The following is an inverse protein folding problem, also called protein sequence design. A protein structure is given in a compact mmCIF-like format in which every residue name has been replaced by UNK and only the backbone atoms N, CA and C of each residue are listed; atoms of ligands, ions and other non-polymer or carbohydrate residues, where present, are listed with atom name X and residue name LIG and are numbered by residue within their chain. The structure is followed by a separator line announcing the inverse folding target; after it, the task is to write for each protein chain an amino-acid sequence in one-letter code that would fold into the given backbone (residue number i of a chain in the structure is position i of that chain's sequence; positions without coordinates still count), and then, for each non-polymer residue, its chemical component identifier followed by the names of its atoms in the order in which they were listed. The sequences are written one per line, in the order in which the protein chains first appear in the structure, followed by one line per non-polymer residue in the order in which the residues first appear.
data_IF_279833208447
#
_entry.id   IF_279833208447
#
_cell.length_a   1.000
_cell.length_b   1.000
_cell.length_c   1.000
_cell.angle_alpha   90.00
_cell.angle_beta   90.00
_cell.angle_gamma   90.00
#
_symmetry.space_group_name_H-M   'P 1'
#
loop_
_entity.id
_entity.type
_entity.pdbx_description
1 polymer ?
#
# COMPACT_ATOMS: atom_id res chain seq x y z
N UNK A 1 -9.21 -31.89 10.48
CA UNK A 1 -8.63 -31.36 9.97
C UNK A 1 -9.87 -29.79 9.18
N UNK A 2 -9.36 -28.64 9.69
CA UNK A 2 -9.94 -27.49 9.30
C UNK A 2 -9.54 -27.24 7.87
N UNK A 3 -10.75 -27.00 7.33
CA UNK A 3 -10.44 -26.16 6.02
C UNK A 3 -11.08 -24.57 5.74
N UNK A 4 -10.22 -23.77 5.33
CA UNK A 4 -10.87 -22.16 5.30
C UNK A 4 -10.64 -21.83 3.59
N UNK A 5 -11.67 -20.76 3.69
CA UNK A 5 -12.33 -20.39 2.56
C UNK A 5 -11.76 -18.91 2.45
N UNK A 6 -11.03 -18.86 0.93
CA UNK A 6 -11.02 -16.96 0.94
C UNK A 6 -11.92 -16.78 -0.14
N UNK A 7 -12.69 -15.47 0.54
CA UNK A 7 -13.19 -14.91 -0.81
C UNK A 7 -12.28 -13.86 -2.08
N UNK A 8 -12.43 -13.33 -3.11
CA UNK A 8 -11.98 -12.14 -3.56
C UNK A 8 -12.19 -11.54 -2.90
N UNK A 9 -13.66 -10.80 -2.21
CA UNK A 9 -14.02 -9.60 -1.99
C UNK A 9 -12.99 -9.73 -0.50
N UNK A 10 -12.84 -10.55 0.51
CA UNK A 10 -11.79 -10.60 1.24
C UNK A 10 -10.80 -10.10 1.13
N UNK A 11 -9.80 -10.95 0.08
CA UNK A 11 -8.80 -10.73 -0.17
C UNK A 11 -8.48 -8.82 -0.60
N UNK A 12 -9.61 -8.49 -1.72
CA UNK A 12 -9.32 -7.03 -2.39
C UNK A 12 -9.81 -6.28 -1.11
N UNK A 13 -10.77 -6.17 -0.07
CA UNK A 13 -10.26 -6.04 0.73
C UNK A 13 -9.67 -5.22 1.75
N UNK A 14 -8.49 -6.27 1.83
CA UNK A 14 -7.10 -6.22 2.55
C UNK A 14 -6.85 -5.61 2.11
N UNK A 15 -6.13 -5.76 0.37
CA UNK A 15 -5.55 -4.69 -0.03
C UNK A 15 -5.39 -3.34 -0.09
N UNK A 16 -7.46 -3.05 -0.39
CA UNK A 16 -7.92 -1.72 -0.89
C UNK A 16 -7.73 -1.09 0.67
N UNK A 17 -7.76 -1.19 2.04
CA UNK A 17 -7.43 -1.29 3.57
C UNK A 17 -5.83 -0.84 3.47
N UNK A 18 -5.31 -1.23 2.96
CA UNK A 18 -3.66 -1.07 2.82
C UNK A 18 -3.04 0.36 2.10
N UNK A 19 -3.74 0.19 1.02
CA UNK A 19 -3.19 1.23 -0.26
C UNK A 19 -4.27 2.53 0.69
N UNK A 20 -5.41 2.49 1.26
CA UNK A 20 -5.73 3.50 2.21
C UNK A 20 -5.09 3.74 2.70
N UNK A 21 -4.53 3.45 3.81
CA UNK A 21 -3.61 3.68 4.67
C UNK A 21 -2.23 4.08 4.29
N UNK A 22 -1.66 3.58 3.19
CA UNK A 22 -0.19 4.22 2.60
C UNK A 22 -1.07 5.94 2.30
N UNK A 23 -2.03 5.82 1.45
CA UNK A 23 -2.43 7.25 1.51
C UNK A 23 -2.54 8.57 2.25
N UNK A 24 -3.37 7.76 3.54
CA UNK A 24 -3.61 8.58 4.30
C UNK A 24 -2.03 8.99 5.16
N UNK A 25 -0.78 7.81 5.51
CA UNK A 25 0.17 8.58 6.25
C UNK A 25 0.82 8.95 5.36
N UNK A 26 1.08 8.78 3.93
CA UNK A 26 1.84 10.00 2.94
C UNK A 26 1.12 10.85 3.11
N UNK A 27 -0.06 11.68 3.09
CA UNK A 27 -0.57 12.67 2.98
C UNK A 27 -0.38 13.23 4.00
N UNK A 28 -0.33 12.65 5.56
CA UNK A 28 0.08 13.30 6.94
C UNK A 28 1.47 13.74 6.53
N UNK A 29 2.35 12.80 5.91
CA UNK A 29 3.97 13.60 5.79
C UNK A 29 4.44 14.43 4.70
N UNK A 30 3.36 14.66 4.13
CA UNK A 30 3.37 15.68 2.90
C UNK A 30 4.06 15.49 2.03
N UNK A 31 3.74 13.90 1.64
CA UNK A 31 4.50 13.50 0.47
C UNK A 31 3.61 13.02 -0.62
N UNK A 32 3.82 13.95 -2.04
CA UNK A 32 2.72 13.56 -3.36
C UNK A 32 3.16 11.77 -3.96
N UNK A 33 2.15 11.74 -4.20
CA UNK A 33 2.36 9.64 -4.79
C UNK A 33 3.41 10.06 -5.94
N UNK A 34 4.07 11.25 -6.92
CA UNK A 34 5.14 10.82 -7.03
C UNK A 34 7.05 11.33 -6.57
N UNK A 35 6.55 11.90 -5.53
CA UNK A 35 7.35 12.09 -4.11
C UNK A 35 7.67 10.71 -3.44
N UNK A 36 6.43 9.59 -3.14
CA UNK A 36 6.97 8.63 -2.84
C UNK A 36 7.14 7.56 -3.57
N UNK A 37 6.84 7.43 -4.65
CA UNK A 37 7.47 6.52 -5.84
C UNK A 37 9.09 6.51 -6.22
N UNK A 38 9.30 7.78 -6.19
CA UNK A 38 11.00 8.22 -6.37
C UNK A 38 11.42 7.64 -5.19
N UNK A 39 11.12 8.11 -3.67
CA UNK A 39 11.43 7.45 -2.18
C UNK A 39 11.86 6.19 -2.58
N UNK A 40 10.39 4.93 -2.79
CA UNK A 40 10.81 3.92 -2.63
C UNK A 40 11.70 3.33 -3.95
N UNK A 41 12.30 4.17 -5.05
CA UNK A 41 12.88 3.49 -6.47
C UNK A 41 12.25 2.84 -7.19
N UNK A 42 10.54 3.28 -7.17
CA UNK A 42 9.64 3.10 -8.47
C UNK A 42 9.47 3.86 -9.13
N UNK A 43 9.89 4.19 -10.69
CA UNK A 43 9.60 5.22 -11.70
C UNK A 43 8.41 5.17 -11.81
N UNK A 44 7.39 4.79 -11.39
CA UNK A 44 6.41 4.76 -11.76
C UNK A 44 5.32 5.53 -11.36
N UNK A 45 4.85 6.91 -11.03
CA UNK A 45 3.87 7.17 -10.26
C UNK A 45 2.70 6.63 -10.38
N UNK A 46 2.01 6.55 -11.30
CA UNK A 46 1.20 5.44 -11.58
C UNK A 46 0.44 4.18 -11.05
N UNK A 47 1.86 3.55 -10.96
CA UNK A 47 1.72 2.39 -10.16
C UNK A 47 1.09 2.72 -8.09
N UNK A 48 1.82 4.03 -7.98
CA UNK A 48 1.54 4.08 -6.52
C UNK A 48 0.03 4.71 -6.16
N UNK A 49 -0.48 5.20 -7.30
CA UNK A 49 -1.65 5.85 -7.72
C UNK A 49 -2.68 4.52 -7.39
N UNK A 50 -2.40 3.71 -8.22
CA UNK A 50 -2.77 2.31 -8.73
C UNK A 50 -3.41 1.58 -7.07
N UNK A 51 -2.14 1.28 -6.84
CA UNK A 51 -2.22 0.82 -5.69
C UNK A 51 -2.71 1.17 -4.61
N UNK A 52 -2.91 2.68 -4.21
CA UNK A 52 -3.28 2.98 -2.90
C UNK A 52 -4.76 3.12 -3.31
N UNK A 53 -5.71 2.64 -4.11
CA UNK A 53 -7.07 2.49 -4.58
C UNK A 53 -6.90 1.02 -5.08
N UNK A 54 -6.58 0.40 -4.84
CA UNK A 54 -6.30 -1.24 -5.52
C UNK A 54 -7.08 -1.42 -7.02
N UNK A 55 -6.65 -0.26 -7.73
CA UNK A 55 -7.73 -0.54 -9.14
C UNK A 55 -6.73 -1.19 -10.35
N UNK A 56 -7.83 -1.82 -10.82
CA UNK A 56 -7.01 -3.19 -12.17
C UNK A 56 -6.09 -4.08 -10.98
N UNK A 57 -6.40 -4.43 -9.67
CA UNK A 57 -5.74 -5.45 -8.86
C UNK A 57 -4.25 -4.98 -8.39
N UNK A 58 -4.21 -3.67 -8.55
CA UNK A 58 -2.86 -3.19 -8.45
C UNK A 58 -3.03 -3.04 -6.93
N UNK A 59 -1.78 -4.13 -6.51
CA UNK A 59 -1.65 -3.43 -4.95
C UNK A 59 0.22 -3.62 -4.52
N UNK A 60 0.31 -3.09 -3.20
CA UNK A 60 1.73 -2.99 -3.00
C UNK A 60 2.19 -4.24 -2.41
N UNK A 61 3.63 -4.40 -2.89
CA UNK A 61 4.48 -5.76 -2.40
C UNK A 61 4.90 -5.48 -0.69
N UNK A 62 5.34 -6.76 -0.17
CA UNK A 62 5.63 -6.53 1.30
C UNK A 62 6.90 -5.87 0.98
N UNK A 63 8.04 -5.79 0.38
CA UNK A 63 9.27 -4.90 -0.24
C UNK A 63 8.70 -3.77 -0.25
N UNK A 64 7.82 -3.20 -0.63
CA UNK A 64 6.91 -1.79 -0.91
C UNK A 64 6.59 -1.36 -0.06
N UNK A 65 6.13 -2.05 1.14
CA UNK A 65 5.48 -1.78 2.17
C UNK A 65 6.85 -1.38 3.44
N UNK A 66 7.55 -2.33 3.48
CA UNK A 66 8.72 -1.90 4.58
C UNK A 66 9.28 -0.41 3.39
N UNK A 67 9.61 -0.39 2.78
CA UNK A 67 10.18 0.82 2.31
C UNK A 67 9.41 2.14 2.20
N UNK A 68 8.19 1.67 2.37
CA UNK A 68 6.97 2.95 2.55
C UNK A 68 7.01 3.53 3.73
N UNK A 69 7.04 2.77 4.87
CA UNK A 69 6.96 2.71 6.13
C UNK A 69 8.27 3.32 6.59
N UNK A 70 9.27 2.47 6.42
CA UNK A 70 10.51 3.45 6.41
C UNK A 70 10.62 4.82 6.25
N UNK A 71 10.08 5.30 4.77
CA UNK A 71 10.15 6.29 4.64
C UNK A 71 9.04 7.42 5.40
N UNK A 72 8.31 6.68 5.62
CA UNK A 72 6.81 7.31 6.21
C UNK A 72 7.34 7.49 7.57
N UNK A 73 8.13 7.05 8.74
CA UNK A 73 9.15 7.07 9.69
C UNK A 73 7.62 6.43 10.43
N UNK A 74 7.01 4.89 10.13
CA UNK A 74 6.02 4.54 11.12
C UNK A 74 6.59 3.14 10.71
N UNK A 75 5.92 2.27 11.40
CA UNK A 75 6.13 0.49 11.76
C UNK A 75 5.16 -0.08 10.52
N UNK A 76 5.98 -1.11 9.69
CA UNK A 76 5.20 -1.96 8.80
C UNK A 76 3.94 -1.95 9.03
N UNK A 77 3.35 -2.57 10.29
CA UNK A 77 2.30 -2.93 10.78
C UNK A 77 1.13 -1.90 11.43
N UNK A 78 1.96 -0.91 10.93
CA UNK A 78 0.70 0.07 10.58
C UNK A 78 0.10 0.53 9.33
N UNK A 79 1.17 -0.11 8.36
CA UNK A 79 0.16 0.38 7.17
C UNK A 79 -0.50 -1.11 6.78
N UNK A 80 -0.59 -2.23 7.83
CA UNK A 80 -1.55 -3.62 7.54
C UNK A 80 -2.58 -3.66 8.17
N UNK A 81 -3.26 -2.50 8.66
CA UNK A 81 -4.55 -2.59 9.86
C UNK A 81 -5.40 -1.59 8.66
#
# INVERSE_FOLDING_TARGET
MEFYEFSEEELNTFYSDIGANVKKFRERRGYTQMQLALAIGHNSVGHVAKAELHKYNKHFSLEQIYKIAKILQISPSTLLH
#
